data_IF_672341960706
#
_entry.id   IF_672341960706
#
_cell.length_a   1.000
_cell.length_b   1.000
_cell.length_c   1.000
_cell.angle_alpha   90.00
_cell.angle_beta   90.00
_cell.angle_gamma   90.00
#
_symmetry.space_group_name_H-M   'P 1'
#
loop_
_entity.id
_entity.type
_entity.pdbx_description
1 polymer ?
#
# COMPACT_ATOMS: atom_id res chain seq x y z
N UNK A 1 -38.57 -33.44 13.51
CA UNK A 1 -37.67 -32.36 13.63
C UNK A 1 -36.38 -32.50 13.37
N UNK A 2 -35.70 -32.81 12.31
CA UNK A 2 -34.18 -33.29 12.10
C UNK A 2 -33.91 -32.39 10.69
N UNK A 3 -34.95 -31.91 9.82
CA UNK A 3 -34.50 -31.63 8.89
C UNK A 3 -34.35 -29.69 8.44
N UNK A 4 -34.46 -29.28 9.88
CA UNK A 4 -33.99 -27.82 9.83
C UNK A 4 -32.52 -27.74 10.55
N UNK A 5 -31.93 -28.67 11.21
CA UNK A 5 -30.63 -28.43 11.83
C UNK A 5 -29.61 -28.74 10.73
N UNK A 6 -29.84 -30.10 10.17
CA UNK A 6 -29.23 -29.56 8.65
C UNK A 6 -28.49 -28.47 8.16
N UNK A 7 -29.92 -27.88 8.06
CA UNK A 7 -29.43 -26.94 6.45
C UNK A 7 -28.82 -25.68 7.72
N UNK A 8 -28.72 -25.69 8.72
CA UNK A 8 -28.22 -24.42 10.19
C UNK A 8 -26.64 -24.86 9.74
N UNK A 9 -26.64 -25.94 9.55
CA UNK A 9 -25.02 -26.95 9.53
C UNK A 9 -24.54 -26.07 8.22
N UNK A 10 -25.35 -25.89 7.10
CA UNK A 10 -24.78 -26.11 6.28
C UNK A 10 -24.53 -24.84 5.91
N UNK A 11 -25.81 -23.95 5.85
CA UNK A 11 -25.24 -22.45 5.96
C UNK A 11 -24.38 -21.55 6.73
N UNK A 12 -23.80 -22.24 8.35
CA UNK A 12 -22.52 -21.85 8.99
C UNK A 12 -21.22 -22.02 8.10
N UNK A 13 -21.45 -23.33 7.29
CA UNK A 13 -19.81 -23.82 6.94
C UNK A 13 -20.09 -23.32 5.70
N UNK A 14 -20.79 -22.40 5.03
CA UNK A 14 -20.74 -21.69 3.98
C UNK A 14 -19.95 -20.13 4.59
N UNK A 15 -21.18 -19.91 5.42
CA UNK A 15 -20.06 -18.19 6.14
C UNK A 15 -18.97 -18.46 6.53
N UNK A 16 -18.12 -19.75 7.33
CA UNK A 16 -16.91 -19.69 7.35
C UNK A 16 -16.09 -19.69 6.50
N UNK A 17 -16.31 -19.95 5.13
CA UNK A 17 -15.26 -19.93 4.05
C UNK A 17 -15.40 -18.39 3.58
N UNK A 18 -15.74 -17.34 4.01
CA UNK A 18 -15.72 -15.68 3.81
C UNK A 18 -13.89 -15.28 4.46
N UNK A 19 -13.45 -16.32 5.50
CA UNK A 19 -12.71 -15.28 6.14
C UNK A 19 -11.44 -15.52 5.32
N UNK A 20 -11.23 -15.80 4.18
CA UNK A 20 -10.45 -15.90 2.95
C UNK A 20 -10.09 -14.65 2.06
N UNK A 21 -10.88 -13.27 2.80
CA UNK A 21 -10.57 -11.77 2.32
C UNK A 21 -9.08 -11.78 3.28
N UNK A 22 -7.96 -11.14 2.39
CA UNK A 22 -6.81 -11.42 3.00
C UNK A 22 -6.26 -10.84 4.13
N UNK A 23 -6.28 -11.00 5.23
CA UNK A 23 -4.82 -10.85 6.25
C UNK A 23 -3.84 -11.43 5.67
N UNK A 24 -3.29 -10.79 4.44
CA UNK A 24 -2.09 -10.41 4.18
C UNK A 24 -1.49 -9.91 5.31
N UNK A 25 -0.48 -10.98 6.18
CA UNK A 25 0.14 -9.79 7.36
C UNK A 25 1.32 -8.68 7.17
N UNK A 26 0.41 -7.98 6.55
CA UNK A 26 1.00 -6.70 6.08
C UNK A 26 1.88 -5.89 7.51
N UNK A 27 1.29 -6.14 8.84
CA UNK A 27 1.73 -6.38 9.99
C UNK A 27 2.94 -6.97 9.85
N UNK A 28 3.11 -7.95 9.76
CA UNK A 28 4.13 -8.45 9.87
C UNK A 28 5.30 -8.24 8.54
N UNK A 29 5.10 -7.35 7.57
CA UNK A 29 6.09 -7.32 6.52
C UNK A 29 6.52 -5.65 7.22
N UNK A 30 5.57 -5.07 7.85
CA UNK A 30 6.07 -3.68 8.30
C UNK A 30 6.88 -3.74 9.55
N UNK A 31 6.98 -4.66 9.99
CA UNK A 31 7.48 -5.19 11.79
C UNK A 31 8.98 -5.30 11.07
N UNK A 32 9.12 -6.23 10.23
CA UNK A 32 10.22 -7.01 9.56
C UNK A 32 11.36 -5.77 8.56
N UNK A 33 10.45 -4.65 8.07
CA UNK A 33 11.32 -3.73 6.86
C UNK A 33 11.49 -2.45 8.54
N UNK A 34 11.09 -2.64 9.55
CA UNK A 34 11.46 -1.08 10.80
C UNK A 34 13.09 -2.04 11.26
N UNK A 35 12.63 -3.60 11.54
CA UNK A 35 13.96 -3.95 12.29
C UNK A 35 15.02 -3.78 11.17
N UNK A 36 14.54 -4.26 9.79
CA UNK A 36 15.54 -3.72 8.86
C UNK A 36 16.52 -2.60 9.08
N UNK A 37 15.57 -1.85 8.36
CA UNK A 37 15.77 -0.20 8.90
C UNK A 37 16.80 0.09 9.85
N UNK A 38 16.09 -0.50 11.21
CA UNK A 38 17.01 -0.16 12.47
C UNK A 38 17.77 -0.90 12.02
N UNK A 39 18.25 -2.35 12.14
CA UNK A 39 19.67 -2.74 11.98
C UNK A 39 20.64 -2.64 10.88
N UNK A 40 19.95 -1.84 9.93
CA UNK A 40 20.89 -1.22 8.67
C UNK A 40 21.37 0.27 9.37
N UNK A 41 20.63 0.93 9.98
CA UNK A 41 21.01 1.73 10.87
C UNK A 41 22.05 2.16 11.76
N UNK A 42 22.03 0.86 12.71
CA UNK A 42 22.90 0.86 14.28
C UNK A 42 23.68 0.00 13.37
N UNK A 43 23.92 -0.94 12.66
CA UNK A 43 25.37 -0.76 11.68
C UNK A 43 25.98 -0.18 10.84
N UNK A 44 25.25 0.88 10.56
CA UNK A 44 25.87 2.09 10.23
C UNK A 44 26.44 3.21 11.24
N UNK A 45 25.99 3.09 12.36
CA UNK A 45 26.65 3.74 13.43
C UNK A 45 27.74 3.42 13.86
N UNK A 46 27.84 2.16 14.06
CA UNK A 46 29.37 1.45 14.57
C UNK A 46 29.95 1.08 14.07
N UNK A 47 30.06 1.95 12.71
CA UNK A 47 31.07 2.04 11.16
C UNK A 47 31.14 0.97 10.54
N UNK A 48 30.01 1.50 9.98
CA UNK A 48 29.30 -0.13 8.74
C UNK A 48 30.07 0.41 7.55
N UNK A 49 30.58 -0.32 6.49
CA UNK A 49 31.38 0.15 5.59
C UNK A 49 30.54 1.31 4.98
N UNK A 50 31.04 2.15 4.41
CA UNK A 50 30.66 2.92 3.39
C UNK A 50 30.06 2.54 2.34
N UNK A 51 29.85 1.17 1.82
CA UNK A 51 29.34 0.54 0.75
C UNK A 51 28.03 0.02 1.49
N UNK A 52 27.56 0.27 2.88
CA UNK A 52 26.41 -0.31 2.69
C UNK A 52 25.38 1.27 3.25
N UNK A 53 26.28 2.36 3.22
CA UNK A 53 25.84 3.22 3.42
C UNK A 53 25.27 4.01 1.96
N UNK A 54 26.00 3.85 0.86
CA UNK A 54 26.04 4.20 -0.30
C UNK A 54 24.24 3.07 -0.80
N UNK A 55 24.55 2.42 -0.66
CA UNK A 55 23.45 1.28 -0.93
C UNK A 55 21.85 1.75 -0.16
N UNK A 56 22.33 2.37 1.05
CA UNK A 56 21.51 2.51 1.61
C UNK A 56 20.86 3.92 1.13
N UNK A 57 21.18 5.00 0.88
CA UNK A 57 21.09 6.60 0.45
C UNK A 57 20.89 5.86 -1.01
N UNK A 58 21.18 4.91 -1.96
CA UNK A 58 20.87 4.50 -3.30
C UNK A 58 19.59 4.18 -3.22
N UNK A 59 18.81 2.98 -2.26
CA UNK A 59 17.66 2.63 -2.03
C UNK A 59 16.91 3.62 -1.70
N UNK A 60 17.16 4.78 -0.75
CA UNK A 60 16.01 5.63 0.05
C UNK A 60 16.07 6.67 -1.38
N UNK A 61 17.00 6.88 -1.81
CA UNK A 61 16.78 7.68 -3.59
C UNK A 61 15.98 7.69 -4.79
N UNK A 62 16.29 5.86 -4.77
CA UNK A 62 15.48 5.13 -6.10
C UNK A 62 13.55 5.66 -5.30
N UNK A 63 13.23 4.99 -4.08
CA UNK A 63 11.87 5.13 -3.54
C UNK A 63 11.70 6.71 -3.22
N UNK A 64 12.26 7.82 -3.26
CA UNK A 64 12.02 9.35 -3.04
C UNK A 64 11.55 9.29 -4.52
N UNK A 65 12.58 9.11 -5.54
CA UNK A 65 12.12 9.62 -7.25
C UNK A 65 11.12 8.74 -7.74
N UNK A 66 10.34 7.50 -7.17
CA UNK A 66 9.34 6.72 -7.32
C UNK A 66 7.91 7.53 -6.45
N UNK A 67 7.83 8.20 -5.24
CA UNK A 67 7.41 8.78 -4.50
C UNK A 67 6.90 10.40 -5.19
N UNK A 68 8.32 10.72 -5.81
CA UNK A 68 7.67 12.53 -6.67
C UNK A 68 7.16 11.76 -7.74
N UNK A 69 7.74 11.13 -8.83
CA UNK A 69 6.61 10.64 -10.16
C UNK A 69 5.55 10.12 -9.45
N UNK A 70 5.00 10.08 -8.52
CA UNK A 70 3.71 9.00 -8.35
C UNK A 70 3.10 10.96 -8.02
N UNK A 71 3.32 11.70 -6.91
CA UNK A 71 2.71 13.13 -6.77
C UNK A 71 2.56 13.79 -7.76
N UNK A 72 3.63 13.67 -8.80
CA UNK A 72 3.55 14.27 -10.14
C UNK A 72 2.42 13.88 -11.17
N UNK A 73 2.23 13.01 -10.69
CA UNK A 73 0.77 12.15 -11.74
C UNK A 73 -0.08 12.47 -11.17
N UNK A 74 -0.04 12.45 -9.72
CA UNK A 74 -1.42 12.71 -8.99
C UNK A 74 -1.83 14.07 -9.46
N UNK A 75 -0.78 15.17 -9.05
CA UNK A 75 -1.20 16.39 -9.46
C UNK A 75 -1.46 17.20 -11.15
N UNK A 76 -0.65 16.33 -12.07
CA UNK A 76 -1.13 16.31 -13.38
C UNK A 76 -2.84 15.65 -13.61
N UNK A 77 -3.26 14.40 -12.98
CA UNK A 77 -4.42 14.12 -13.15
C UNK A 77 -5.77 14.75 -12.67
N UNK A 78 -5.05 15.40 -11.01
CA UNK A 78 -6.09 16.56 -10.61
C UNK A 78 -6.19 18.00 -11.04
N UNK A 79 -4.92 18.07 -12.54
CA UNK A 79 -5.17 19.61 -12.95
C UNK A 79 -6.48 19.14 -14.27
N UNK A 80 -6.18 18.16 -14.63
CA UNK A 80 -7.11 17.20 -15.78
C UNK A 80 -8.33 17.15 -15.51
N UNK A 81 -9.04 16.94 -13.85
CA UNK A 81 -10.21 16.77 -13.65
C UNK A 81 -10.56 17.91 -13.24
N UNK A 82 -10.06 18.70 -12.73
CA UNK A 82 -10.30 20.12 -12.71
C UNK A 82 -10.75 20.88 -14.18
N UNK A 83 -9.82 20.51 -15.13
CA UNK A 83 -9.87 21.23 -16.41
C UNK A 83 -11.11 20.50 -17.30
N UNK A 84 -11.40 19.41 -17.23
CA UNK A 84 -12.59 18.54 -17.12
C UNK A 84 -13.95 19.26 -16.57
N UNK A 85 -14.08 19.52 -15.57
CA UNK A 85 -15.14 20.17 -14.80
C UNK A 85 -15.56 21.45 -15.20
N UNK A 86 -14.38 22.31 -15.27
CA UNK A 86 -14.66 23.88 -16.08
C UNK A 86 -14.86 23.40 -17.46
N UNK A 87 -14.81 22.53 -17.98
CA UNK A 87 -15.16 22.54 -19.46
C UNK A 87 -16.36 21.86 -19.99
N UNK A 88 -17.41 20.75 -19.15
CA UNK A 88 -18.37 20.72 -18.69
C UNK A 88 -19.17 21.67 -18.15
N UNK A 89 -19.00 22.35 -17.25
CA UNK A 89 -19.76 24.15 -16.69
C UNK A 89 -19.57 25.06 -17.81
N UNK A 90 -18.49 25.30 -18.65
CA UNK A 90 -18.53 26.04 -19.71
C UNK A 90 -19.40 25.55 -20.76
N UNK A 91 -19.43 24.23 -21.56
CA UNK A 91 -20.53 23.69 -22.30
C UNK A 91 -21.94 23.79 -22.04
N UNK A 92 -22.37 23.61 -20.45
CA UNK A 92 -23.57 24.30 -19.78
C UNK A 92 -24.10 25.52 -19.86
N UNK A 93 -23.54 26.37 -20.16
CA UNK A 93 -23.36 27.82 -19.80
C UNK A 93 -23.26 28.13 -20.84
N UNK A 94 -23.37 27.49 -22.30
CA UNK A 94 -23.42 27.94 -24.13
C UNK A 94 -24.70 27.46 -24.30
#
# INVERSE_FOLDING_TARGET
>A
MHKKNVVIMKATRETNGNKSLPNLPLHKFLGVTVRFFLAAFCTSLYGGSLLVWFVGLWLVWNFLAGVVRFLWVCLVFLLAFVSLVAFMVWVLTL
#
